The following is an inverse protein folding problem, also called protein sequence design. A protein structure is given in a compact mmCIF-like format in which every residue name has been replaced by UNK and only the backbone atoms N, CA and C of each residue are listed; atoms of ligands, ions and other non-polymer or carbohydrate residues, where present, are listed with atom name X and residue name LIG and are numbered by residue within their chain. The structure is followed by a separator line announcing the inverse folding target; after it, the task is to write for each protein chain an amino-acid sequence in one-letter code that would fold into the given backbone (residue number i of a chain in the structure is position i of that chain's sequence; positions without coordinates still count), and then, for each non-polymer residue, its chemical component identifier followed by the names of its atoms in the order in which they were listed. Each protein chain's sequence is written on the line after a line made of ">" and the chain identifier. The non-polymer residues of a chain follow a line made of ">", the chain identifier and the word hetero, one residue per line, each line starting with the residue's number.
data_IF_257629502128
#
_entry.id   IF_257629502128
#
_cell.length_a   1.000
_cell.length_b   1.000
_cell.length_c   1.000
_cell.angle_alpha   90.00
_cell.angle_beta   90.00
_cell.angle_gamma   90.00
#
_symmetry.space_group_name_H-M   'P 1'
#
loop_
_entity.id
_entity.type
_entity.pdbx_description
1 polymer ?
#
# COMPACT_ATOMS: atom_id res chain seq x y z
N UNK A 1 23.24 15.15 5.41
CA UNK A 1 23.03 14.08 3.91
C UNK A 1 23.95 14.84 2.79
N UNK A 2 24.28 13.87 1.99
CA UNK A 2 24.91 14.64 0.82
C UNK A 2 23.56 14.35 -0.27
N UNK A 3 23.88 14.78 -1.56
CA UNK A 3 22.99 14.76 -2.90
C UNK A 3 22.84 13.17 -3.16
N UNK A 4 24.08 12.74 -3.48
CA UNK A 4 24.08 11.69 -3.54
C UNK A 4 23.66 10.27 -2.77
N UNK A 5 23.45 10.76 -1.30
CA UNK A 5 22.85 9.92 -0.33
C UNK A 5 21.06 9.91 -0.92
N UNK A 6 20.86 10.81 -0.95
CA UNK A 6 19.36 11.24 -1.23
C UNK A 6 18.64 10.85 -2.63
N UNK A 7 19.75 10.90 -3.51
CA UNK A 7 18.95 10.20 -4.93
C UNK A 7 19.42 8.85 -4.54
N UNK A 8 20.13 7.75 -4.21
CA UNK A 8 20.33 6.72 -3.41
C UNK A 8 19.19 6.35 -2.97
N UNK A 9 18.91 7.06 -1.34
CA UNK A 9 17.73 6.73 -1.11
C UNK A 9 16.47 6.81 -1.48
N UNK A 10 16.15 7.78 -2.92
CA UNK A 10 15.08 8.08 -3.70
C UNK A 10 15.08 6.72 -4.61
N UNK A 11 15.93 6.21 -4.90
CA UNK A 11 16.25 5.24 -6.16
C UNK A 11 15.56 3.82 -5.64
N UNK A 12 16.16 3.76 -4.26
CA UNK A 12 16.06 2.87 -3.09
C UNK A 12 14.40 2.62 -2.61
N UNK A 13 13.59 3.30 -2.39
CA UNK A 13 12.51 3.92 -2.22
C UNK A 13 11.65 3.47 -3.24
N UNK A 14 11.91 3.94 -4.38
CA UNK A 14 11.32 3.54 -5.69
C UNK A 14 10.81 1.85 -6.19
N UNK A 15 12.42 1.15 -5.66
CA UNK A 15 12.75 -0.23 -6.17
C UNK A 15 11.40 -0.48 -5.09
N UNK A 16 11.94 -0.49 -3.84
CA UNK A 16 11.62 -1.30 -2.63
C UNK A 16 9.66 -0.95 -2.69
N UNK A 17 9.21 0.08 -3.07
CA UNK A 17 7.23 -0.01 -3.15
C UNK A 17 7.15 -0.55 -4.34
N UNK A 18 8.08 -0.74 -5.67
CA UNK A 18 7.26 -1.52 -6.76
C UNK A 18 7.40 -2.85 -6.48
N UNK A 19 8.27 -3.43 -5.69
CA UNK A 19 8.92 -5.04 -5.50
C UNK A 19 7.84 -5.02 -4.43
N UNK A 20 7.78 -4.39 -3.33
CA UNK A 20 6.58 -4.62 -2.47
C UNK A 20 4.79 -4.79 -2.63
N UNK A 21 4.55 -3.43 -3.35
CA UNK A 21 3.50 -3.54 -3.93
C UNK A 21 2.80 -4.65 -4.90
N UNK A 22 4.42 -5.38 -5.78
CA UNK A 22 3.96 -6.40 -6.75
C UNK A 22 4.30 -7.81 -5.95
N UNK A 23 4.80 -8.01 -4.59
CA UNK A 23 4.22 -9.42 -3.80
C UNK A 23 3.28 -9.29 -2.96
N UNK A 24 2.58 -8.01 -2.54
CA UNK A 24 1.46 -7.97 -1.69
C UNK A 24 0.37 -8.61 -2.44
N UNK A 25 -0.01 -8.55 -3.76
CA UNK A 25 -0.96 -8.70 -4.57
C UNK A 25 -1.60 -9.97 -4.86
N UNK A 26 -0.89 -10.90 -4.83
CA UNK A 26 -0.88 -12.67 -4.96
C UNK A 26 -1.32 -13.14 -3.62
N UNK A 27 -0.77 -12.60 -2.56
CA UNK A 27 -0.87 -12.62 -1.04
C UNK A 27 -2.20 -12.47 -0.70
N UNK A 28 -2.98 -10.88 -1.00
CA UNK A 28 -4.50 -10.92 -1.28
C UNK A 28 -5.57 -11.26 -1.58
N UNK A 29 -4.87 -11.67 -2.86
CA UNK A 29 -5.87 -12.47 -3.90
C UNK A 29 -6.09 -13.92 -3.14
N UNK A 30 -5.22 -14.53 -3.25
CA UNK A 30 -4.80 -15.50 -2.44
C UNK A 30 -5.96 -15.84 -1.35
N UNK A 31 -5.61 -14.81 -0.16
CA UNK A 31 -6.57 -14.70 1.01
C UNK A 31 -8.12 -14.61 0.54
N UNK A 32 -8.61 -13.68 -0.55
CA UNK A 32 -9.47 -13.83 -1.24
C UNK A 32 -10.39 -14.82 -1.35
N UNK A 33 -9.76 -15.71 -2.43
CA UNK A 33 -10.03 -17.04 -2.93
C UNK A 33 -10.51 -17.65 -1.98
N UNK A 34 -9.45 -18.07 -0.51
CA UNK A 34 -9.91 -18.99 -0.13
C UNK A 34 -11.19 -18.26 0.75
N UNK A 35 -11.44 -16.90 0.85
CA UNK A 35 -12.99 -16.56 1.55
C UNK A 35 -14.16 -17.30 1.58
N UNK A 36 -14.81 -17.43 2.35
CA UNK A 36 -16.74 -17.95 2.15
C UNK A 36 -17.16 -17.28 1.59
N UNK A 37 -18.13 -18.12 0.83
CA UNK A 37 -18.97 -17.63 -0.18
C UNK A 37 -19.43 -15.96 -0.12
N UNK A 38 -20.03 -16.60 1.11
CA UNK A 38 -21.02 -15.50 2.01
C UNK A 38 -20.35 -14.10 2.70
N UNK A 39 -18.84 -14.31 2.88
CA UNK A 39 -17.86 -13.27 2.70
C UNK A 39 -18.10 -12.53 1.96
N UNK A 40 -17.55 -12.78 0.80
CA UNK A 40 -17.06 -12.47 -0.87
C UNK A 40 -18.52 -11.57 -1.29
N UNK A 41 -19.87 -12.45 -0.84
CA UNK A 41 -21.19 -11.68 -1.41
C UNK A 41 -21.52 -10.48 -0.54
N UNK A 42 -20.90 -10.48 0.88
CA UNK A 42 -21.21 -9.57 1.74
C UNK A 42 -20.22 -7.97 1.14
N UNK A 43 -18.86 -8.79 1.03
CA UNK A 43 -18.17 -7.72 0.61
C UNK A 43 -18.17 -7.11 -0.66
N UNK A 44 -19.01 -7.59 -1.58
CA UNK A 44 -19.34 -7.41 -3.37
C UNK A 44 -20.73 -6.54 -2.82
N UNK A 45 -21.51 -6.73 -1.95
CA UNK A 45 -22.92 -5.93 -1.97
C UNK A 45 -22.52 -4.20 -1.32
N UNK A 46 -21.09 -3.95 -0.47
CA UNK A 46 -20.89 -2.95 -0.46
C UNK A 46 -19.97 -2.21 -0.93
N UNK A 47 -19.23 -3.17 -1.60
CA UNK A 47 -17.61 -2.17 -1.76
C UNK A 47 -18.33 -1.51 -3.52
N UNK A 48 -17.73 -0.03 -3.47
CA UNK A 48 -17.91 0.40 -4.62
C UNK A 48 -17.01 0.49 -6.11
N UNK A 49 -16.14 -0.94 -6.03
CA UNK A 49 -15.12 -1.86 -6.78
C UNK A 49 -14.09 -1.19 -6.12
N UNK A 50 -12.95 -1.95 -7.19
CA UNK A 50 -11.27 -1.60 -6.33
C UNK A 50 -10.81 0.26 -5.60
N UNK A 51 -10.66 0.18 -4.88
CA UNK A 51 -10.86 1.80 -3.51
C UNK A 51 -9.74 2.32 -4.80
N UNK A 52 -8.67 2.16 -5.62
CA UNK A 52 -7.87 2.87 -6.46
C UNK A 52 -8.56 3.41 -7.45
N UNK A 53 -9.04 2.71 -8.05
CA UNK A 53 -10.22 2.89 -9.42
C UNK A 53 -10.91 3.86 -8.69
N UNK A 54 -11.98 3.74 -8.11
CA UNK A 54 -12.69 4.49 -7.44
C UNK A 54 -12.16 6.25 -7.26
N UNK A 55 -10.61 5.79 -6.37
CA UNK A 55 -10.06 7.17 -6.16
C UNK A 55 -9.96 8.33 -7.96
N UNK A 56 -9.37 7.11 -8.57
CA UNK A 56 -8.87 8.19 -10.11
C UNK A 56 -10.22 8.38 -10.18
N UNK A 57 -11.53 7.49 -10.47
CA UNK A 57 -12.53 8.58 -11.53
C UNK A 57 -13.19 9.47 -10.31
N UNK A 58 -13.27 9.49 -9.23
CA UNK A 58 -13.44 10.63 -8.03
C UNK A 58 -12.14 11.77 -8.26
N UNK A 59 -11.56 11.85 -8.45
CA UNK A 59 -10.14 12.95 -9.20
C UNK A 59 -10.67 13.22 -10.88
N UNK A 60 -10.92 12.48 -11.30
CA UNK A 60 -11.01 12.92 -12.74
C UNK A 60 -12.03 13.80 -12.97
N UNK A 61 -13.45 13.27 -12.08
CA UNK A 61 -14.09 14.01 -11.96
C UNK A 61 -14.26 15.65 -11.33
N UNK A 62 -13.39 15.70 -10.52
CA UNK A 62 -12.78 17.12 -9.87
C UNK A 62 -12.68 17.87 -10.93
N UNK A 63 -11.67 17.09 -11.42
CA UNK A 63 -10.82 17.78 -12.76
C UNK A 63 -12.08 18.26 -14.04
N UNK A 64 -12.93 17.61 -13.68
CA UNK A 64 -14.12 18.08 -15.04
C UNK A 64 -13.12 17.09 -16.05
N UNK A 65 -12.22 15.42 -16.12
CA UNK A 65 -12.17 15.10 -17.50
C UNK A 65 -13.09 13.96 -17.43
N UNK A 66 -13.78 13.98 -18.57
CA UNK A 66 -14.27 12.27 -18.40
C UNK A 66 -13.52 11.14 -19.27
N UNK A 67 -13.30 10.35 -18.91
CA UNK A 67 -12.21 9.35 -19.01
C UNK A 67 -12.99 8.12 -18.90
N UNK A 68 -12.43 7.15 -20.02
CA UNK A 68 -13.02 5.85 -20.17
C UNK A 68 -12.57 4.60 -18.87
N UNK A 69 -13.29 3.72 -18.80
CA UNK A 69 -12.95 2.63 -17.82
C UNK A 69 -11.81 2.05 -17.80
N UNK A 70 -10.96 1.77 -19.06
CA UNK A 70 -9.67 1.65 -19.11
C UNK A 70 -8.85 2.61 -18.31
N UNK A 71 -8.98 3.63 -19.16
CA UNK A 71 -8.08 4.65 -18.55
C UNK A 71 -8.30 4.55 -17.05
N UNK A 72 -9.33 4.88 -16.41
CA UNK A 72 -9.69 4.85 -14.86
C UNK A 72 -8.63 3.43 -14.58
N UNK A 73 -8.77 2.15 -15.01
CA UNK A 73 -7.65 1.45 -14.86
C UNK A 73 -6.35 1.49 -14.91
N UNK A 74 -6.09 1.86 -15.64
CA UNK A 74 -4.51 2.05 -15.54
C UNK A 74 -4.41 3.39 -14.84
N UNK A 75 -4.72 3.95 -14.63
CA UNK A 75 -4.39 5.05 -13.62
C UNK A 75 -4.61 4.49 -11.96
N UNK A 76 -5.57 4.03 -11.96
CA UNK A 76 -5.52 3.40 -10.71
C UNK A 76 -4.84 2.37 -10.34
N UNK A 77 -3.98 1.38 -11.21
CA UNK A 77 -3.13 0.77 -11.75
C UNK A 77 -1.85 1.59 -10.75
N UNK A 78 -1.43 2.82 -11.70
CA UNK A 78 -0.57 3.34 -11.18
C UNK A 78 -0.54 3.84 -10.08
N UNK A 79 -2.09 4.65 -9.78
CA UNK A 79 -1.80 4.88 -8.47
C UNK A 79 -1.20 3.75 -6.95
N UNK A 80 -1.97 2.66 -7.43
CA UNK A 80 -1.25 1.34 -6.83
C UNK A 80 0.29 1.50 -6.19
N UNK A 81 0.84 1.79 -7.58
CA UNK A 81 2.08 1.65 -7.89
C UNK A 81 2.90 3.04 -7.12
N UNK A 82 2.35 4.19 -7.30
CA UNK A 82 2.71 5.26 -6.70
C UNK A 82 2.67 5.15 -4.82
N UNK A 83 1.73 4.39 -4.52
CA UNK A 83 1.18 5.02 -3.25
C UNK A 83 2.21 3.31 -2.69
N UNK A 84 2.87 2.40 -2.62
CA UNK A 84 3.49 2.28 -2.42
C UNK A 84 5.03 2.15 -2.91
N UNK A 85 5.24 2.99 -4.11
CA UNK A 85 6.87 3.88 -3.26
C UNK A 85 6.08 5.17 -2.67
N UNK A 86 5.57 5.73 -2.11
CA UNK A 86 5.19 6.89 -1.23
C UNK A 86 5.18 6.01 0.10
N UNK A 87 4.86 4.69 0.48
CA UNK A 87 4.92 3.90 1.82
C UNK A 87 6.36 3.80 1.78
N UNK A 88 7.60 3.62 1.51
CA UNK A 88 9.00 3.24 1.82
C UNK A 88 9.41 4.32 1.99
N UNK A 89 9.21 5.14 1.96
CA UNK A 89 10.30 6.76 2.57
C UNK A 89 9.69 6.88 3.93
N UNK A 90 8.68 6.16 4.46
CA UNK A 90 7.84 6.29 6.07
C UNK A 90 8.43 5.17 6.73
N UNK A 91 9.46 3.97 6.02
CA UNK A 91 9.61 2.99 6.56
C UNK A 91 11.18 3.69 7.25
N UNK A 92 12.02 4.12 6.11
CA UNK A 92 13.43 4.44 5.82
C UNK A 92 13.29 5.53 7.07
N UNK A 93 11.93 6.62 7.55
CA UNK A 93 12.41 7.31 8.33
C UNK A 93 12.55 6.89 9.92
N UNK A 94 11.02 5.94 9.61
CA UNK A 94 11.00 5.27 11.07
C UNK A 94 12.16 4.63 11.45
N UNK A 95 12.86 3.91 10.30
CA UNK A 95 14.08 2.83 10.73
C UNK A 95 15.73 4.17 11.24
N UNK A 96 15.66 5.30 10.93
CA UNK A 96 16.41 5.80 10.94
C UNK A 96 16.22 6.78 12.12
N UNK A 97 14.70 7.02 13.04
CA UNK A 97 14.41 7.73 13.99
C UNK A 97 14.24 6.96 14.86
N UNK A 98 14.51 5.70 15.07
CA UNK A 98 13.93 4.79 16.32
C UNK A 98 15.38 3.67 16.48
N UNK A 99 15.18 2.86 17.51
CA UNK A 99 15.86 1.73 17.50
C UNK A 99 15.38 0.12 17.11
N UNK A 100 14.56 0.65 16.64
CA UNK A 100 13.33 -0.54 15.79
C UNK A 100 14.65 -1.75 15.89
N UNK A 101 14.52 -3.09 15.33
CA UNK A 101 14.85 -3.56 14.33
C UNK A 101 14.38 -3.41 12.75
N UNK A 102 15.37 -3.66 11.84
CA UNK A 102 14.55 -3.64 10.29
C UNK A 102 12.96 -4.28 10.43
N UNK A 103 12.60 -5.53 10.97
CA UNK A 103 11.69 -6.18 10.76
C UNK A 103 10.35 -5.38 11.65
N UNK A 104 11.08 -5.21 13.43
CA UNK A 104 10.22 -3.99 13.83
C UNK A 104 9.65 -3.25 13.13
N UNK A 105 10.44 -1.68 12.73
CA UNK A 105 10.23 -0.77 11.62
C UNK A 105 9.35 -1.25 10.75
N UNK A 106 9.83 -2.60 9.52
CA UNK A 106 8.83 -2.89 8.67
C UNK A 106 7.50 -2.61 9.07
N UNK A 107 6.95 -4.03 10.35
CA UNK A 107 5.88 -4.11 10.18
C UNK A 107 5.12 -3.04 11.53
N UNK A 108 5.88 -2.33 11.80
CA UNK A 108 5.26 -0.99 12.39
C UNK A 108 4.54 -0.35 11.94
N UNK A 109 5.34 0.31 10.53
CA UNK A 109 5.35 0.57 8.96
C UNK A 109 4.08 0.46 8.67
N UNK A 110 4.01 -0.84 8.36
CA UNK A 110 2.87 -1.56 7.73
C UNK A 110 1.57 -1.37 8.43
N UNK A 111 1.45 -1.37 9.63
CA UNK A 111 0.28 -1.46 10.52
C UNK A 111 -0.14 -0.19 10.23
N UNK A 112 0.66 1.06 10.09
CA UNK A 112 0.21 2.69 10.57
C UNK A 112 -0.15 2.72 9.19
N UNK A 113 0.47 2.24 7.90
CA UNK A 113 -0.06 2.13 6.57
C UNK A 113 -1.57 1.97 6.36
N UNK A 114 -1.81 0.57 6.76
CA UNK A 114 -3.12 0.24 7.09
C UNK A 114 -4.16 0.63 8.06
N UNK A 115 -4.27 0.90 9.01
CA UNK A 115 -4.87 1.96 9.54
C UNK A 115 -5.16 3.42 9.39
N UNK A 116 -4.48 3.96 8.68
CA UNK A 116 -4.34 5.57 7.99
C UNK A 116 -4.91 5.45 5.98
N UNK A 117 -4.70 4.18 5.82
CA UNK A 117 -4.90 4.45 4.56
C UNK A 117 -6.09 3.57 4.42
N UNK A 118 -6.39 2.05 4.57
CA UNK A 118 -7.67 1.19 4.53
C UNK A 118 -8.54 1.90 5.40
N UNK A 119 -8.21 1.57 6.62
CA UNK A 119 -9.45 2.15 7.80
C UNK A 119 -9.77 3.65 8.14
N UNK A 120 -9.22 4.19 7.61
CA UNK A 120 -9.50 6.11 7.55
C UNK A 120 -9.36 6.41 6.25
N UNK A 121 -8.17 7.22 6.04
CA UNK A 121 -8.70 8.00 4.61
C UNK A 121 -9.01 7.42 3.35
N UNK A 122 -9.30 6.00 2.81
CA UNK A 122 -10.36 5.53 2.06
C UNK A 122 -11.39 5.57 2.50
N UNK A 123 -12.23 5.15 3.57
CA UNK A 123 -13.36 6.03 4.16
C UNK A 123 -13.75 7.29 3.92
N UNK A 124 -12.69 8.40 4.61
CA UNK A 124 -12.87 9.59 4.75
C UNK A 124 -12.90 10.22 3.54
N UNK A 125 -12.74 9.76 2.68
CA UNK A 125 -12.85 10.47 1.01
C UNK A 125 -13.21 9.71 0.05
N UNK A 126 -14.17 8.85 1.29
CA UNK A 126 -15.15 7.83 0.58
C UNK A 126 -14.86 6.92 -0.90
N UNK A 127 -13.41 6.47 -0.93
CA UNK A 127 -13.38 5.67 -1.67
C UNK A 127 -13.93 4.06 -1.76
N UNK A 128 -14.14 3.70 -0.02
CA UNK A 128 -14.43 2.58 0.44
C UNK A 128 -15.60 3.23 1.22
N UNK A 129 -16.36 2.27 1.87
CA UNK A 129 -17.56 1.96 2.41
C UNK A 129 -16.53 2.61 3.76
N UNK A 130 -17.64 2.73 5.13
CA UNK A 130 -17.25 2.66 5.99
C UNK A 130 -16.71 1.30 6.62
N UNK A 131 -15.81 0.92 7.36
CA UNK A 131 -15.05 -0.32 7.71
C UNK A 131 -16.14 -1.28 8.16
N UNK A 132 -17.55 -0.77 9.09
CA UNK A 132 -17.85 -1.49 9.58
C UNK A 132 -18.57 -1.83 8.94
N UNK A 133 -18.82 -2.02 7.42
CA UNK A 133 -19.93 -2.13 6.35
C UNK A 133 -18.90 -3.76 6.27
N UNK A 134 -17.63 -4.13 5.71
CA UNK A 134 -17.15 -5.10 5.32
C UNK A 134 -17.03 -6.14 6.60
N UNK A 135 -16.68 -7.61 5.86
CA UNK A 135 -16.64 -8.87 6.39
C UNK A 135 -15.00 -8.33 7.69
N UNK A 136 -15.83 -9.14 8.52
CA UNK A 136 -13.89 -8.95 9.09
C UNK A 136 -12.44 -9.69 8.53
N UNK A 137 -13.17 -10.81 7.84
CA UNK A 137 -11.69 -11.23 6.89
C UNK A 137 -10.82 -10.47 6.03
N UNK A 138 -12.08 -9.32 5.51
CA UNK A 138 -11.80 -8.18 4.37
C UNK A 138 -10.48 -7.35 5.00
N UNK A 139 -10.70 -7.00 6.39
CA UNK A 139 -10.14 -6.25 7.19
C UNK A 139 -8.22 -7.18 7.71
N UNK A 140 -8.56 -8.50 7.68
CA UNK A 140 -7.32 -9.30 7.49
C UNK A 140 -6.22 -9.47 6.45
N UNK A 141 -7.76 -9.96 5.49
CA UNK A 141 -6.80 -9.46 3.91
C UNK A 141 -5.56 -8.23 3.86
N UNK A 142 -6.61 -7.49 4.09
CA UNK A 142 -6.05 -5.99 3.90
C UNK A 142 -4.58 -5.74 4.94
N UNK A 143 -4.72 -5.88 5.89
CA UNK A 143 -3.80 -5.84 7.16
C UNK A 143 -2.45 -7.19 6.46
N UNK A 144 -2.73 -8.43 6.28
CA UNK A 144 -2.13 -9.17 5.40
C UNK A 144 -1.43 -8.60 4.19
N UNK A 145 -2.18 -7.95 3.45
CA UNK A 145 -1.36 -7.33 2.64
C UNK A 145 -0.41 -6.61 2.92
N UNK A 146 -0.60 -5.10 3.58
CA UNK A 146 0.47 -4.70 4.48
C UNK A 146 1.70 -4.77 5.04
N UNK A 147 1.51 -5.79 5.54
CA UNK A 147 2.27 -6.95 6.72
C UNK A 147 3.36 -7.16 5.52
N UNK A 148 2.86 -7.47 4.22
CA UNK A 148 4.36 -7.92 3.22
C UNK A 148 4.91 -7.05 2.87
N UNK A 149 4.18 -6.04 2.20
CA UNK A 149 4.29 -4.44 2.27
C UNK A 149 5.28 -3.92 2.85
N UNK A 150 5.18 -3.96 4.36
CA UNK A 150 6.46 -3.61 5.01
C UNK A 150 7.61 -4.29 5.33
N UNK A 151 7.34 -5.69 5.46
CA UNK A 151 8.40 -6.73 5.41
C UNK A 151 8.74 -6.68 4.18
N UNK A 152 8.78 -6.74 2.98
CA UNK A 152 9.31 -6.47 1.56
C UNK A 152 9.96 -5.02 1.30
N UNK A 153 9.43 -4.04 1.87
CA UNK A 153 9.75 -2.81 2.01
C UNK A 153 11.04 -2.26 2.69
N UNK A 154 11.38 -3.80 3.78
CA UNK A 154 12.84 -3.36 5.18
C UNK A 154 13.56 -4.81 4.34
N UNK A 155 13.26 -5.24 3.63
CA UNK A 155 14.21 -6.62 3.45
C UNK A 155 14.95 -5.89 2.17
N UNK A 156 13.90 -4.92 1.44
CA UNK A 156 15.01 -4.58 0.31
C UNK A 156 15.92 -3.45 0.29
N UNK A 157 14.65 -2.33 1.29
CA UNK A 157 16.15 -1.32 2.15
C UNK A 157 17.00 -1.53 2.56
N UNK A 158 17.05 -2.17 3.53
CA UNK A 158 18.46 -3.00 4.32
C UNK A 158 19.30 -3.76 3.08
N UNK A 159 18.71 -4.25 1.98
CA UNK A 159 19.50 -4.59 1.24
C UNK A 159 20.55 -4.16 0.86
N UNK A 160 19.61 -2.71 0.04
CA UNK A 160 20.03 -1.72 -0.42
C UNK A 160 21.41 -0.68 0.10
N UNK A 161 20.95 -0.83 1.22
CA UNK A 161 21.82 -0.63 2.18
C UNK A 161 22.94 -1.04 2.61
N UNK A 162 23.21 -2.23 3.18
CA UNK A 162 24.24 -3.21 3.22
C UNK A 162 24.92 -3.21 1.74
N UNK A 163 24.44 -3.28 0.68
CA UNK A 163 25.19 -3.08 -0.76
C UNK A 163 26.23 -1.93 -1.13
N UNK A 164 25.34 -0.67 -0.69
CA UNK A 164 26.08 0.69 -0.86
C UNK A 164 26.73 0.90 0.44
N UNK A 165 26.89 -0.16 1.38
CA UNK A 165 27.54 -0.16 2.56
C UNK A 165 26.74 1.26 3.44
N UNK A 166 25.73 1.94 3.71
CA UNK A 166 25.25 2.65 4.43
C UNK A 166 24.74 1.57 5.45
N UNK A 167 24.42 3.32 6.30
CA UNK A 167 23.46 2.76 7.66
C UNK A 167 22.23 3.32 7.60
N UNK A 168 21.33 2.99 8.31
CA UNK A 168 19.87 3.95 8.69
C UNK A 168 20.61 5.13 8.97
#
# INVERSE_FOLDING_TARGET
>A
MTARALVADGALSAVAGIIATRAMDPVTTKIYEAQSDDAKQQEQKVSYGVAYNVAARKIAGVLGVQVSDETVSKAGTAMHYALGIAAAPAYMLLRRATRLSPWGAGLATAIGLYAVLDEALNPLLGFTPPPQAYPPVAHLRGLAGHLVLGLVVAATVETGWALLRRRP
#
